data_IF_826181939022
#
_entry.id   IF_826181939022
#
_cell.length_a   1.000
_cell.length_b   1.000
_cell.length_c   1.000
_cell.angle_alpha   90.00
_cell.angle_beta   90.00
_cell.angle_gamma   90.00
#
_symmetry.space_group_name_H-M   'P 1'
#
loop_
_entity.id
_entity.type
_entity.pdbx_description
1 polymer ?
#
# COMPACT_ATOMS: atom_id res chain seq x y z
N UNK A 1 -8.03 -26.97 4.38
CA UNK A 1 -7.33 -26.67 3.42
C UNK A 1 -7.18 -25.11 3.73
N UNK A 2 -7.28 -25.23 1.90
CA UNK A 2 -7.12 -23.54 1.79
C UNK A 2 -8.17 -22.65 2.03
N UNK A 3 -9.15 -23.07 2.61
CA UNK A 3 -9.96 -22.74 2.96
C UNK A 3 -10.07 -21.79 3.97
N UNK A 4 -9.60 -21.92 5.14
CA UNK A 4 -8.74 -22.18 6.83
C UNK A 4 -7.65 -21.27 6.73
N UNK A 5 -7.35 -20.87 5.65
CA UNK A 5 -6.76 -19.80 5.71
C UNK A 5 -6.69 -18.53 4.39
N UNK A 6 -7.99 -18.78 4.21
CA UNK A 6 -8.49 -17.48 3.04
C UNK A 6 -9.82 -17.31 3.93
N UNK A 7 -9.45 -15.54 3.35
CA UNK A 7 -10.37 -14.66 3.76
C UNK A 7 -10.94 -13.89 2.83
N UNK A 8 -12.36 -13.75 2.93
CA UNK A 8 -13.36 -13.57 1.82
C UNK A 8 -13.54 -11.71 2.22
N UNK A 9 -12.89 -11.39 3.12
CA UNK A 9 -13.09 -9.96 3.61
C UNK A 9 -11.89 -9.19 4.11
N UNK A 10 -10.90 -8.96 3.11
CA UNK A 10 -9.88 -8.71 2.77
C UNK A 10 -9.62 -7.48 4.05
N UNK A 11 -10.38 -6.53 3.90
CA UNK A 11 -10.78 -5.58 5.10
C UNK A 11 -10.36 -5.54 6.43
N UNK A 12 -11.07 -6.45 6.90
CA UNK A 12 -11.09 -6.83 8.30
C UNK A 12 -10.59 -8.13 8.73
N UNK A 13 -10.13 -9.09 7.90
CA UNK A 13 -9.12 -10.09 8.21
C UNK A 13 -7.35 -9.80 8.63
N UNK A 14 -7.20 -10.27 10.17
CA UNK A 14 -5.67 -9.73 10.48
C UNK A 14 -4.64 -10.46 9.72
N UNK A 15 -4.92 -11.39 8.87
CA UNK A 15 -3.57 -11.86 8.57
C UNK A 15 -3.37 -11.19 7.17
N UNK A 16 -4.54 -10.87 6.60
CA UNK A 16 -4.40 -10.88 4.95
C UNK A 16 -4.01 -8.77 5.15
N UNK A 17 -4.43 -8.21 6.61
CA UNK A 17 -4.59 -6.49 6.41
C UNK A 17 -2.79 -6.75 7.17
N UNK A 18 -1.83 -7.63 7.52
CA UNK A 18 -0.87 -7.81 8.17
C UNK A 18 -0.11 -7.81 6.88
N UNK A 19 -0.30 -8.94 5.80
CA UNK A 19 0.75 -9.27 4.81
C UNK A 19 0.10 -7.94 3.46
N UNK A 20 -0.59 -7.24 3.78
CA UNK A 20 -1.08 -6.03 3.00
C UNK A 20 0.17 -4.69 3.64
N UNK A 21 0.28 -5.09 4.32
CA UNK A 21 1.55 -4.12 5.53
C UNK A 21 2.68 -4.22 5.04
N UNK A 22 2.67 -5.49 5.22
CA UNK A 22 3.97 -5.79 4.94
C UNK A 22 4.61 -6.44 3.71
N UNK A 23 3.57 -6.38 2.58
CA UNK A 23 3.67 -5.90 1.29
C UNK A 23 4.20 -4.36 0.78
N UNK A 24 3.51 -3.65 1.46
CA UNK A 24 3.56 -2.05 0.87
C UNK A 24 4.68 -1.70 1.61
N UNK A 25 5.56 -2.33 2.77
CA UNK A 25 6.86 -1.77 3.23
C UNK A 25 7.80 -2.27 2.47
N UNK A 26 7.29 -3.59 1.91
CA UNK A 26 8.91 -4.51 0.91
C UNK A 26 9.76 -3.69 0.34
N UNK A 27 11.51 -4.19 -0.18
CA UNK A 27 12.17 -3.23 -0.68
C UNK A 27 11.14 -3.29 -2.19
N UNK A 28 10.47 -3.81 -2.72
CA UNK A 28 10.34 -3.40 -3.87
C UNK A 28 8.96 -2.61 -4.05
N UNK A 29 8.66 -2.26 -3.26
CA UNK A 29 7.54 -1.48 -2.96
C UNK A 29 7.95 -0.09 -2.52
N UNK A 30 7.50 0.13 -1.24
CA UNK A 30 7.77 1.80 -0.54
C UNK A 30 9.04 1.34 0.07
N UNK A 31 9.70 0.24 0.24
CA UNK A 31 11.00 0.71 0.65
C UNK A 31 11.31 0.75 2.28
N UNK A 32 10.77 0.78 3.05
CA UNK A 32 10.58 1.63 4.59
C UNK A 32 11.47 0.53 5.31
N UNK A 33 12.62 1.35 5.77
CA UNK A 33 13.59 0.95 6.27
C UNK A 33 13.03 0.36 7.97
N UNK A 34 13.73 -0.31 8.39
CA UNK A 34 13.23 -0.53 9.98
C UNK A 34 12.08 -1.07 9.97
N UNK A 35 11.38 -1.35 9.47
CA UNK A 35 10.01 -2.17 9.51
C UNK A 35 10.08 -3.68 9.31
N UNK A 36 9.70 -4.31 9.64
CA UNK A 36 9.42 -6.18 9.41
C UNK A 36 8.35 -6.36 9.95
N UNK A 37 8.55 -7.92 9.31
CA UNK A 37 7.18 -8.37 9.63
C UNK A 37 6.84 -8.52 11.69
N UNK A 38 7.84 -9.01 12.54
CA UNK A 38 7.80 -8.74 13.36
C UNK A 38 7.04 -7.36 14.15
N UNK A 39 7.86 -5.97 13.90
CA UNK A 39 7.42 -5.01 13.79
C UNK A 39 6.34 -4.48 13.70
N UNK A 40 5.28 -5.07 12.24
CA UNK A 40 4.66 -4.90 11.85
C UNK A 40 3.21 -5.51 12.89
N UNK A 41 3.65 -7.02 13.30
CA UNK A 41 2.44 -7.26 14.20
C UNK A 41 2.28 -6.51 15.14
N UNK A 42 3.31 -6.22 15.97
CA UNK A 42 3.65 -5.78 17.20
C UNK A 42 2.89 -4.08 16.99
N UNK A 43 3.10 -3.49 16.12
CA UNK A 43 2.23 -2.07 16.13
C UNK A 43 0.84 -2.59 15.47
N UNK A 44 0.47 -3.94 14.91
CA UNK A 44 -1.08 -4.30 14.98
C UNK A 44 -1.59 -4.56 15.98
N UNK A 45 -0.95 -5.94 16.85
CA UNK A 45 -1.31 -5.62 17.96
C UNK A 45 -1.60 -4.87 19.35
N UNK A 46 -0.57 -3.54 19.32
CA UNK A 46 -1.07 -2.28 19.90
C UNK A 46 -1.98 -1.86 19.45
N UNK A 47 -2.52 -1.63 18.10
CA UNK A 47 -4.07 -0.98 17.88
C UNK A 47 -2.79 0.17 17.38
N UNK A 48 -1.72 0.74 17.09
CA UNK A 48 -1.68 1.63 16.26
C UNK A 48 -1.55 1.63 14.16
N UNK A 49 -1.72 0.25 14.10
CA UNK A 49 -2.00 0.61 12.57
C UNK A 49 -3.09 -1.05 12.13
N UNK A 50 -3.66 -0.50 11.16
CA UNK A 50 -4.95 -1.31 10.93
C UNK A 50 -4.95 -1.38 9.27
N UNK A 51 -4.46 -0.70 8.97
CA UNK A 51 -3.74 0.19 7.04
C UNK A 51 -2.58 0.37 6.88
N UNK A 52 -2.35 0.74 5.53
CA UNK A 52 -0.99 0.98 4.96
C UNK A 52 -1.35 2.54 4.98
N UNK A 53 -2.14 2.94 5.11
CA UNK A 53 -2.01 4.50 5.64
C UNK A 53 -1.73 4.91 6.97
N UNK A 54 -2.26 4.52 7.69
CA UNK A 54 -2.22 4.13 9.49
C UNK A 54 -0.84 4.91 9.69
N UNK A 55 0.22 3.81 8.85
CA UNK A 55 1.94 4.18 8.89
C UNK A 55 2.34 6.08 8.79
N UNK A 56 1.74 6.55 8.39
CA UNK A 56 1.82 7.45 7.99
C UNK A 56 1.43 8.92 9.20
N UNK A 57 0.41 8.19 10.15
CA UNK A 57 0.07 8.86 11.08
C UNK A 57 0.65 8.91 12.40
N UNK A 58 1.59 7.67 12.06
CA UNK A 58 2.69 7.00 12.72
C UNK A 58 3.56 8.34 13.54
N UNK A 59 3.65 8.69 14.98
CA UNK A 59 4.98 9.32 15.49
C UNK A 59 6.15 9.09 16.01
N UNK A 60 6.70 9.52 16.47
CA UNK A 60 8.01 8.66 17.93
C UNK A 60 7.56 8.53 19.17
N UNK A 61 6.54 9.49 19.21
CA UNK A 61 5.87 8.83 20.90
C UNK A 61 5.44 7.72 20.76
N UNK A 62 4.83 7.41 19.59
CA UNK A 62 3.71 6.05 19.27
C UNK A 62 4.35 5.06 19.58
N UNK A 63 5.96 4.82 19.63
CA UNK A 63 6.65 3.73 18.92
C UNK A 63 7.93 3.92 20.44
N UNK A 64 8.37 4.83 20.63
CA UNK A 64 9.66 4.81 21.53
C UNK A 64 9.00 3.81 22.99
N UNK A 65 7.61 4.31 23.28
CA UNK A 65 7.40 3.22 24.39
C UNK A 65 7.22 1.81 24.56
N UNK A 66 7.07 1.19 23.36
CA UNK A 66 7.16 -0.28 22.75
C UNK A 66 8.25 -1.05 22.99
N UNK A 67 7.69 -2.39 23.22
CA UNK A 67 8.72 -3.12 24.20
C UNK A 67 9.47 -3.46 22.54
N UNK A 68 10.93 -3.15 23.45
CA UNK A 68 12.20 -3.45 22.43
C UNK A 68 12.27 -2.58 21.59
N UNK A 69 11.51 -1.19 21.99
CA UNK A 69 11.66 -0.15 20.69
C UNK A 69 12.51 0.82 21.32
N UNK A 70 13.48 1.27 20.90
CA UNK A 70 14.19 2.79 21.64
C UNK A 70 13.72 3.97 20.58
N UNK A 71 14.55 5.31 21.70
CA UNK A 71 14.33 6.26 20.78
C UNK A 71 14.81 6.39 19.15
N UNK A 72 16.10 5.59 18.84
CA UNK A 72 16.76 5.68 17.81
C UNK A 72 15.95 4.43 16.73
N UNK A 73 15.19 3.42 17.27
CA UNK A 73 14.78 2.53 16.54
C UNK A 73 13.34 3.31 16.21
N UNK A 74 12.47 4.21 16.74
CA UNK A 74 11.11 4.93 16.54
C UNK A 74 11.65 5.88 15.68
N UNK A 75 12.78 6.67 15.58
CA UNK A 75 13.41 7.75 14.68
C UNK A 75 13.89 7.16 12.99
N UNK A 76 14.51 5.64 13.38
CA UNK A 76 15.03 5.58 11.89
C UNK A 76 13.20 5.11 11.22
N UNK A 77 12.36 4.44 12.19
CA UNK A 77 11.28 3.98 11.70
C UNK A 77 10.41 4.88 10.73
N UNK A 78 10.41 6.12 11.58
CA UNK A 78 9.65 7.35 10.98
C UNK A 78 10.54 8.72 9.62
N UNK A 79 11.72 8.14 9.53
CA UNK A 79 12.68 8.30 8.75
C UNK A 79 12.53 7.89 7.70
N UNK A 80 12.01 6.61 7.98
CA UNK A 80 12.06 5.83 6.46
C UNK A 80 10.56 6.02 5.78
N UNK A 81 9.76 6.28 6.95
CA UNK A 81 8.09 6.18 6.17
C UNK A 81 8.31 7.79 5.75
N UNK A 82 8.88 8.74 6.59
CA UNK A 82 8.91 10.24 5.81
C UNK A 82 9.36 10.07 3.97
N UNK A 83 10.66 9.12 3.76
CA UNK A 83 11.19 9.27 2.91
C UNK A 83 10.54 8.39 1.66
N UNK A 84 9.51 7.49 2.52
CA UNK A 84 8.98 6.35 1.02
C UNK A 84 7.55 7.52 0.48
N UNK A 85 7.74 8.54 1.32
CA UNK A 85 6.69 9.72 0.47
C UNK A 85 7.33 9.95 -1.18
N UNK A 86 8.99 10.02 -1.15
CA UNK A 86 9.04 9.98 -2.95
C UNK A 86 9.55 8.80 -3.35
N UNK A 87 8.59 7.87 -3.21
CA UNK A 87 8.96 7.06 -4.08
C UNK A 87 8.15 6.80 -5.53
N UNK A 88 8.41 6.38 -6.14
CA UNK A 88 7.91 6.90 -7.88
C UNK A 88 6.43 5.86 -7.73
N UNK A 89 5.45 7.17 -8.45
CA UNK A 89 4.24 6.09 -8.79
C UNK A 89 4.04 5.23 -8.56
N UNK A 90 4.82 4.12 -9.73
CA UNK A 90 4.46 2.92 -10.22
C UNK A 90 4.84 2.21 -9.26
N UNK A 91 5.99 2.25 -8.35
CA UNK A 91 5.97 1.58 -7.05
C UNK A 91 4.88 1.85 -5.75
N UNK A 92 4.53 3.16 -5.70
CA UNK A 92 3.38 3.41 -4.77
C UNK A 92 2.36 2.35 -5.28
N UNK A 93 1.96 2.40 -6.62
CA UNK A 93 1.02 1.50 -7.02
C UNK A 93 1.06 0.13 -6.73
N UNK A 94 2.66 -0.11 -6.71
CA UNK A 94 2.54 -1.63 -6.92
C UNK A 94 2.29 -2.22 -5.30
N UNK A 95 2.77 -1.21 -4.67
CA UNK A 95 2.44 -1.53 -2.99
C UNK A 95 1.15 -1.72 -2.49
N UNK A 96 0.89 -1.30 -2.95
CA UNK A 96 -0.67 -1.24 -2.73
C UNK A 96 -1.43 -2.48 -2.78
N UNK A 97 -0.93 -3.24 -3.58
CA UNK A 97 -1.32 -4.94 -3.53
C UNK A 97 -2.22 -5.15 -4.24
N UNK A 98 -2.46 -4.49 -5.14
CA UNK A 98 -3.82 -4.69 -6.30
C UNK A 98 -3.71 -6.33 -6.62
N UNK A 99 -4.57 -7.29 -6.83
CA UNK A 99 -4.31 -8.40 -7.34
C UNK A 99 -4.21 -9.03 -8.58
N UNK A 100 -3.18 -9.23 -9.32
CA UNK A 100 -2.45 -9.48 -10.66
C UNK A 100 -1.93 -8.57 -10.87
N UNK A 101 -1.96 -7.30 -10.08
CA UNK A 101 -0.73 -6.06 -10.57
C UNK A 101 0.66 -6.41 -9.95
N UNK A 102 1.66 -7.06 -10.49
CA UNK A 102 3.01 -7.24 -10.04
C UNK A 102 3.29 -6.13 -10.87
N UNK A 103 4.68 -5.59 -10.43
CA UNK A 103 5.90 -4.73 -10.93
C UNK A 103 5.81 -4.51 -12.13
N UNK A 104 6.03 -5.40 -13.00
CA UNK A 104 5.95 -5.06 -15.15
C UNK A 104 3.89 -4.43 -15.08
N UNK A 105 3.46 -4.67 -14.90
CA UNK A 105 1.55 -4.14 -14.61
C UNK A 105 1.87 -2.94 -14.12
N UNK A 106 2.20 -2.71 -13.03
CA UNK A 106 2.02 -1.49 -12.44
C UNK A 106 2.93 -0.21 -13.24
N UNK A 107 4.33 -0.58 -13.65
CA UNK A 107 4.77 0.21 -14.25
C UNK A 107 3.63 0.62 -15.95
N UNK A 108 3.37 -0.58 -16.41
CA UNK A 108 2.55 -0.03 -17.64
C UNK A 108 1.49 0.67 -17.37
N UNK A 109 0.56 0.25 -16.07
CA UNK A 109 -0.76 1.47 -15.19
C UNK A 109 -0.33 2.49 -15.56
N UNK A 110 0.98 2.77 -14.87
CA UNK A 110 1.24 4.37 -14.52
C UNK A 110 1.91 4.98 -15.31
N UNK A 111 2.48 4.62 -16.51
CA UNK A 111 3.04 5.39 -17.21
C UNK A 111 1.75 5.70 -18.51
N UNK A 112 0.50 4.94 -18.66
CA UNK A 112 -0.29 4.79 -19.01
C UNK A 112 -1.61 6.05 -18.95
N UNK A 113 -1.72 6.13 -17.29
CA UNK A 113 -2.81 6.78 -16.64
C UNK A 113 -2.08 8.04 -15.81
N UNK A 114 -0.98 7.78 -15.44
CA UNK A 114 0.12 9.16 -14.89
C UNK A 114 -0.26 9.63 -13.53
N UNK A 115 -1.78 8.70 -13.33
CA UNK A 115 -2.14 9.46 -11.72
C UNK A 115 -3.29 8.33 -11.21
N UNK A 116 -3.42 8.40 -9.66
CA UNK A 116 -3.97 7.49 -9.41
C UNK A 116 -5.42 7.89 -9.22
N UNK A 117 -5.64 9.33 -9.65
CA UNK A 117 -7.07 9.78 -9.81
C UNK A 117 -7.46 9.34 -11.21
N UNK A 118 -6.51 9.42 -12.74
CA UNK A 118 -7.11 9.20 -13.10
C UNK A 118 -7.27 7.38 -13.51
N UNK A 119 -6.36 6.68 -12.72
CA UNK A 119 -6.57 5.13 -13.26
C UNK A 119 -7.96 5.58 -11.93
N UNK A 120 -8.47 5.54 -11.37
CA UNK A 120 -9.57 5.15 -10.75
C UNK A 120 -10.79 5.89 -11.14
N UNK A 121 -10.59 6.34 -12.48
CA UNK A 121 -11.75 6.48 -13.17
C UNK A 121 -11.72 6.23 -14.16
N UNK A 122 -11.16 4.89 -14.55
CA UNK A 122 -10.76 4.54 -16.04
C UNK A 122 -11.64 3.49 -15.70
N UNK A 123 -12.03 2.78 -17.31
CA UNK A 123 -13.44 2.33 -17.88
C UNK A 123 -12.50 0.71 -17.88
N UNK A 124 -13.32 -0.32 -17.78
CA UNK A 124 -12.92 -1.56 -17.97
C UNK A 124 -12.26 -1.06 -20.00
N UNK A 125 -12.69 -0.60 -20.75
CA UNK A 125 -11.92 -0.56 -21.62
C UNK A 125 -11.04 0.21 -21.95
N UNK A 126 -10.83 1.25 -21.28
CA UNK A 126 -9.67 2.42 -20.94
C UNK A 126 -8.51 1.09 -20.23
N UNK A 127 -8.78 0.43 -19.53
CA UNK A 127 -8.03 -0.46 -18.73
C UNK A 127 -7.18 -1.50 -19.53
N UNK A 128 -8.21 -2.25 -20.55
CA UNK A 128 -7.51 -2.91 -21.13
C UNK A 128 -6.69 -2.33 -22.83
N UNK A 129 -6.97 -1.33 -23.23
CA UNK A 129 -6.39 -0.45 -23.84
C UNK A 129 -4.91 -0.73 -23.63
N UNK A 130 -4.32 -0.82 -22.34
CA UNK A 130 -3.26 -0.50 -22.24
C UNK A 130 -2.21 -1.84 -22.09
N UNK A 131 -1.23 -2.37 -23.04
CA UNK A 131 -0.86 -3.02 -23.43
C UNK A 131 -0.08 -4.03 -22.33
N UNK A 132 -0.32 -5.09 -22.35
CA UNK A 132 -0.61 -6.32 -21.60
C UNK A 132 -1.62 -6.35 -20.17
N UNK A 133 -2.21 -5.74 -20.11
CA UNK A 133 -3.50 -5.88 -19.66
C UNK A 133 -4.76 -6.04 -19.90
N UNK A 134 -4.98 -7.31 -19.41
CA UNK A 134 -6.51 -8.50 -20.05
C UNK A 134 -7.39 -7.55 -19.15
N UNK A 135 -8.48 -8.28 -19.71
CA UNK A 135 -9.53 -8.49 -18.78
C UNK A 135 -9.49 -8.87 -17.70
N UNK A 136 -9.09 -9.68 -17.21
CA UNK A 136 -8.68 -10.49 -15.73
C UNK A 136 -8.15 -9.14 -14.66
N UNK A 137 -7.32 -8.66 -15.38
CA UNK A 137 -6.10 -7.39 -14.12
C UNK A 137 -7.05 -6.63 -14.96
N UNK A 138 -7.68 -5.88 -15.77
CA UNK A 138 -8.46 -5.30 -15.66
C UNK A 138 -9.70 -5.11 -14.66
N UNK A 139 -10.49 -6.21 -14.09
CA UNK A 139 -11.57 -6.22 -13.35
C UNK A 139 -10.81 -6.55 -11.73
N UNK A 140 -9.73 -6.55 -11.43
CA UNK A 140 -9.11 -7.02 -10.48
C UNK A 140 -9.20 -5.25 -10.04
N UNK A 141 -8.38 -4.40 -10.89
CA UNK A 141 -8.49 -3.01 -10.77
C UNK A 141 -9.16 -2.39 -10.90
N UNK A 142 -10.51 -2.36 -11.46
CA UNK A 142 -11.58 -2.24 -11.06
C UNK A 142 -12.45 -2.26 -9.94
N UNK A 143 -12.17 -3.54 -9.49
CA UNK A 143 -12.87 -3.90 -8.13
C UNK A 143 -11.99 -3.08 -6.93
N UNK A 144 -10.54 -3.12 -6.94
CA UNK A 144 -10.00 -2.12 -6.18
C UNK A 144 -10.63 -1.07 -5.68
N UNK A 145 -10.68 -0.35 -6.93
CA UNK A 145 -11.19 0.63 -6.80
C UNK A 145 -12.46 1.11 -6.21
N UNK A 146 -13.56 0.42 -6.61
CA UNK A 146 -14.88 0.32 -6.35
C UNK A 146 -15.14 0.18 -4.91
N UNK A 147 -13.93 -0.48 -3.92
CA UNK A 147 -14.27 -0.69 -2.83
C UNK A 147 -14.28 0.75 -1.89
N UNK A 148 -14.88 1.25 -1.21
CA UNK A 148 -14.68 2.35 -0.32
C UNK A 148 -13.70 2.53 0.12
N UNK A 149 -12.71 1.39 1.22
CA UNK A 149 -11.88 1.23 2.22
C UNK A 149 -10.79 1.83 0.94
N UNK A 150 -10.79 1.08 0.08
CA UNK A 150 -8.74 1.18 -0.57
C UNK A 150 -9.24 2.47 -0.91
N UNK A 151 -10.59 3.65 -1.36
CA UNK A 151 -10.24 4.88 -1.48
C UNK A 151 -9.83 5.78 -0.58
N UNK A 152 -10.18 5.60 0.56
CA UNK A 152 -9.92 5.92 1.64
C UNK A 152 -8.89 5.79 2.11
N UNK A 153 -8.04 5.09 1.97
CA UNK A 153 -6.62 4.61 2.02
C UNK A 153 -5.86 5.49 1.14
N UNK A 154 -6.13 5.84 -0.33
CA UNK A 154 -5.44 6.60 -1.04
C UNK A 154 -5.95 8.37 -0.77
N UNK A 155 -6.90 8.27 -0.32
CA UNK A 155 -6.91 9.66 0.46
C UNK A 155 -6.18 9.77 1.11
N UNK A 156 -5.94 9.02 2.31
CA UNK A 156 -4.83 9.36 3.57
C UNK A 156 -3.62 9.54 3.14
N UNK A 157 -3.08 8.56 1.91
CA UNK A 157 -2.13 8.27 1.36
C UNK A 157 -1.60 9.81 1.10
N UNK A 158 -3.10 10.58 -0.25
CA UNK A 158 -2.68 11.26 -0.52
C UNK A 158 -2.49 12.58 0.44
N UNK A 159 -3.53 12.82 1.30
CA UNK A 159 -2.71 13.42 2.79
C UNK A 159 -1.64 13.92 3.29
N UNK A 160 -1.06 12.75 3.40
CA UNK A 160 0.20 12.45 3.83
C UNK A 160 0.84 12.86 3.22
N UNK A 161 0.97 13.04 1.67
CA UNK A 161 1.73 13.32 1.20
C UNK A 161 2.71 12.45 0.12
N UNK A 162 2.57 11.06 -0.12
CA UNK A 162 2.88 10.28 -0.70
C UNK A 162 2.92 10.62 -2.64
N UNK A 163 3.65 10.32 -3.26
CA UNK A 163 3.56 10.26 -4.65
C UNK A 163 2.19 9.60 -5.17
N UNK A 164 1.45 10.16 -5.70
CA UNK A 164 -0.11 9.39 -6.52
C UNK A 164 0.47 9.94 -7.58
N UNK A 165 1.33 10.27 -8.34
CA UNK A 165 1.23 10.39 -9.94
C UNK A 165 2.82 10.62 -10.44
N UNK A 166 2.49 10.28 -11.43
CA UNK A 166 4.26 10.41 -12.24
C UNK A 166 4.34 12.12 -12.46
N UNK A 167 5.73 12.28 -12.38
CA UNK A 167 6.29 13.63 -12.48
C UNK A 167 6.06 13.73 -13.99
N UNK A 168 6.43 15.11 -13.59
CA UNK A 168 5.53 15.90 -15.00
C UNK A 168 7.13 16.58 -15.23
#
# INVERSE_FOLDING_TARGET
GEAAYYCTNDAACPPQIKGKIEHFISRRAMDIDGLGPETVDQFYQEGLIRDVADLYTLKTSDIINLERMGEKSAENIIKGIEQSKEVPFERVLFALGIRFVGETVAKKVAKSFKSMDALADASLDDLIHVDEIGEKIAQSILLYFANPKNRDIIERLRVAGVRLGADV
#
